data_IF_404282679731
#
_entry.id   IF_404282679731
#
_cell.length_a   1.000
_cell.length_b   1.000
_cell.length_c   1.000
_cell.angle_alpha   90.00
_cell.angle_beta   90.00
_cell.angle_gamma   90.00
#
_symmetry.space_group_name_H-M   'P 1'
#
loop_
_entity.id
_entity.type
_entity.pdbx_description
1 polymer ?
#
# COMPACT_ATOMS: atom_id res chain seq x y z
N UNK A 1 -43.60 33.60 -1.99
CA UNK A 1 -42.72 32.55 -2.94
C UNK A 1 -41.01 32.40 -2.02
N UNK A 2 -40.69 33.71 -1.61
CA UNK A 2 -39.01 33.65 -1.15
C UNK A 2 -38.80 32.70 0.14
N UNK A 3 -39.74 32.29 0.73
CA UNK A 3 -39.74 31.25 2.05
C UNK A 3 -39.56 29.79 1.21
N UNK A 4 -40.46 29.16 0.58
CA UNK A 4 -40.60 28.35 -0.31
C UNK A 4 -39.07 28.15 -0.74
N UNK A 5 -38.61 28.89 -1.52
CA UNK A 5 -37.08 29.15 -2.05
C UNK A 5 -35.85 28.22 -1.25
N UNK A 6 -35.82 28.81 -0.02
CA UNK A 6 -35.18 28.98 1.35
C UNK A 6 -35.22 27.65 1.57
N UNK A 7 -36.57 27.15 2.07
CA UNK A 7 -36.67 25.61 2.46
C UNK A 7 -36.01 24.33 1.80
N UNK A 8 -36.17 24.89 0.29
CA UNK A 8 -35.62 23.78 -0.81
C UNK A 8 -34.36 23.88 -0.93
N UNK A 9 -33.57 24.99 -0.67
CA UNK A 9 -32.34 25.50 -0.59
C UNK A 9 -31.69 24.57 0.79
N UNK A 10 -32.43 24.81 1.86
CA UNK A 10 -32.04 24.10 3.25
C UNK A 10 -32.15 22.56 2.98
N UNK A 11 -33.11 22.05 2.76
CA UNK A 11 -33.15 20.85 2.22
C UNK A 11 -32.34 19.59 1.32
N UNK A 12 -31.79 20.38 0.72
CA UNK A 12 -30.74 19.63 -0.19
C UNK A 12 -29.18 20.13 0.44
N UNK A 13 -29.35 21.33 0.53
CA UNK A 13 -27.95 21.64 1.55
C UNK A 13 -27.42 20.09 2.60
N UNK A 14 -29.09 20.10 3.27
CA UNK A 14 -29.20 18.82 3.95
C UNK A 14 -28.65 17.51 3.79
N UNK A 15 -29.66 17.03 2.36
CA UNK A 15 -29.24 16.13 1.76
C UNK A 15 -27.94 15.98 0.95
N UNK A 16 -27.25 16.88 0.99
CA UNK A 16 -25.61 16.98 0.49
C UNK A 16 -24.97 16.82 1.66
N UNK A 17 -25.02 17.42 2.89
CA UNK A 17 -24.22 17.19 3.75
C UNK A 17 -24.24 15.57 4.71
N UNK A 18 -25.58 15.41 4.63
CA UNK A 18 -25.83 13.53 4.24
C UNK A 18 -25.15 13.12 3.74
N UNK A 19 -24.76 13.51 2.65
CA UNK A 19 -24.15 12.76 1.58
C UNK A 19 -23.05 11.67 1.92
N UNK A 20 -21.66 12.97 2.44
CA UNK A 20 -20.80 11.82 2.58
C UNK A 20 -20.80 11.35 4.10
N UNK A 21 -21.60 11.23 4.53
CA UNK A 21 -21.95 9.84 6.03
C UNK A 21 -22.99 8.90 5.05
N UNK A 22 -23.57 8.81 4.48
CA UNK A 22 -23.79 7.45 3.80
C UNK A 22 -23.34 7.12 2.79
N UNK A 23 -22.41 7.63 1.86
CA UNK A 23 -21.55 7.43 0.94
C UNK A 23 -20.29 6.46 1.57
N UNK A 24 -20.07 6.35 2.73
CA UNK A 24 -18.25 6.26 3.53
C UNK A 24 -19.07 4.45 3.89
N UNK A 25 -20.33 4.16 3.81
CA UNK A 25 -20.45 2.43 3.65
C UNK A 25 -20.54 1.81 2.37
N UNK A 26 -20.58 2.73 1.19
CA UNK A 26 -20.23 2.16 0.08
C UNK A 26 -18.32 2.31 -0.59
N UNK A 27 -17.96 2.82 0.11
CA UNK A 27 -16.47 3.12 -0.21
C UNK A 27 -16.03 2.12 0.89
N UNK A 28 -16.90 1.25 1.85
CA UNK A 28 -16.49 0.33 2.77
C UNK A 28 -16.45 -1.29 2.15
N UNK A 29 -17.22 -1.21 0.74
CA UNK A 29 -17.44 -2.90 0.18
C UNK A 29 -16.88 -3.13 -0.66
N UNK A 30 -15.74 -2.25 -1.21
CA UNK A 30 -14.78 -2.20 -2.49
C UNK A 30 -13.71 -3.20 -2.09
N UNK A 31 -13.45 -3.37 -0.71
CA UNK A 31 -11.89 -3.34 -0.37
C UNK A 31 -11.59 -4.53 0.65
N UNK A 32 -12.70 -5.48 0.51
CA UNK A 32 -13.01 -7.06 1.44
C UNK A 32 -12.30 -8.13 0.83
N UNK A 33 -13.12 -8.18 -0.34
CA UNK A 33 -12.86 -9.50 -1.09
C UNK A 33 -12.34 -10.40 -2.12
N UNK A 34 -10.75 -9.27 -2.01
CA UNK A 34 -9.82 -9.75 -2.60
C UNK A 34 -8.23 -9.13 -1.86
N UNK A 35 -8.58 -9.33 -0.71
CA UNK A 35 -7.19 -9.20 -0.54
C UNK A 35 -6.65 -10.64 -0.41
N UNK A 36 -5.44 -11.34 -0.67
CA UNK A 36 -5.15 -12.47 -1.51
C UNK A 36 -4.72 -13.40 -0.21
N UNK A 37 -5.63 -14.24 -0.01
CA UNK A 37 -5.15 -15.21 1.83
C UNK A 37 -4.20 -15.39 1.78
N UNK A 38 -2.56 -15.88 1.07
CA UNK A 38 -1.82 -15.56 1.08
C UNK A 38 -1.45 -14.51 2.11
N UNK A 39 -1.39 -13.56 1.53
CA UNK A 39 -1.31 -11.95 2.05
C UNK A 39 -1.76 -11.48 3.35
N UNK A 40 -2.86 -11.93 3.52
CA UNK A 40 -3.53 -11.72 5.02
C UNK A 40 -2.48 -12.66 6.14
N UNK A 41 -2.71 -14.16 5.78
CA UNK A 41 -1.91 -14.78 6.13
C UNK A 41 -0.27 -14.11 6.87
N UNK A 42 -0.16 -14.05 5.63
CA UNK A 42 1.67 -13.63 6.10
C UNK A 42 1.93 -12.16 6.74
N UNK A 43 0.39 -11.19 6.49
CA UNK A 43 0.36 -10.35 7.50
C UNK A 43 -0.06 -10.69 9.44
N UNK A 44 -0.78 -11.77 9.27
CA UNK A 44 -1.35 -11.75 10.30
C UNK A 44 0.13 -12.63 10.89
N UNK A 45 0.93 -13.38 10.37
CA UNK A 45 1.86 -13.91 10.83
C UNK A 45 2.99 -12.98 11.56
N UNK A 46 3.07 -12.16 11.05
CA UNK A 46 4.08 -10.80 11.09
C UNK A 46 3.70 -10.40 12.49
N UNK A 47 2.25 -9.89 12.69
CA UNK A 47 1.77 -9.14 13.64
C UNK A 47 1.85 -10.30 14.85
N UNK A 48 1.56 -11.43 15.35
CA UNK A 48 1.84 -12.66 15.83
C UNK A 48 3.28 -13.13 16.22
N UNK A 49 3.72 -12.44 15.30
CA UNK A 49 5.72 -12.54 16.02
C UNK A 49 6.21 -11.59 16.39
N UNK A 50 5.20 -10.16 16.33
CA UNK A 50 6.10 -8.91 16.88
C UNK A 50 5.33 -9.17 18.06
N UNK A 51 3.94 -9.51 18.30
CA UNK A 51 3.59 -9.56 19.57
C UNK A 51 4.25 -10.48 20.71
N UNK A 52 4.74 -11.25 19.71
CA UNK A 52 5.87 -12.52 20.85
C UNK A 52 6.62 -11.86 21.31
N UNK A 53 7.52 -10.97 20.48
CA UNK A 53 8.45 -10.45 20.86
C UNK A 53 8.40 -9.29 21.96
N UNK A 54 7.36 -8.72 22.22
CA UNK A 54 6.98 -7.60 22.78
C UNK A 54 6.54 -8.33 24.38
N UNK A 55 5.65 -9.37 24.52
CA UNK A 55 5.65 -10.34 25.71
C UNK A 55 6.47 -10.53 25.84
N UNK A 56 8.02 -11.55 25.51
CA UNK A 56 8.82 -11.92 25.71
C UNK A 56 9.85 -10.77 26.28
N UNK A 57 10.18 -9.51 25.76
CA UNK A 57 10.59 -8.47 26.04
C UNK A 57 9.86 -7.74 27.77
N UNK A 58 8.51 -8.12 27.72
CA UNK A 58 7.99 -7.71 29.26
C UNK A 58 7.92 -8.24 30.29
N UNK A 59 8.12 -9.98 29.69
CA UNK A 59 8.32 -11.10 30.67
C UNK A 59 9.93 -10.82 31.18
N UNK A 60 10.88 -10.44 30.30
CA UNK A 60 12.51 -10.14 30.58
C UNK A 60 12.43 -9.09 31.52
N UNK A 61 11.88 -7.83 31.12
CA UNK A 61 11.39 -6.66 32.26
C UNK A 61 11.45 -6.74 33.50
N UNK A 62 10.01 -8.11 34.08
CA UNK A 62 9.47 -8.55 34.90
C UNK A 62 10.30 -9.31 35.92
N UNK A 63 11.58 -9.75 34.99
CA UNK A 63 12.17 -10.83 35.57
C UNK A 63 11.75 -12.69 35.43
N UNK A 64 11.00 -12.17 35.06
CA UNK A 64 10.84 -13.87 34.85
C UNK A 64 11.47 -15.01 33.44
N UNK A 65 12.31 -14.04 33.20
CA UNK A 65 13.67 -14.71 32.26
C UNK A 65 14.85 -14.26 32.48
N UNK A 66 15.36 -15.49 32.38
CA UNK A 66 16.94 -14.91 32.74
C UNK A 66 17.62 -14.08 31.50
N UNK A 67 18.39 -13.49 31.78
CA UNK A 67 19.05 -12.71 29.75
C UNK A 67 19.73 -13.61 28.87
N UNK A 68 20.32 -14.72 29.59
CA UNK A 68 20.74 -15.99 28.24
C UNK A 68 19.75 -16.25 27.52
N UNK A 69 18.43 -17.01 28.33
CA UNK A 69 17.35 -17.47 28.03
C UNK A 69 16.08 -16.49 27.19
N UNK A 70 16.23 -15.30 27.50
CA UNK A 70 15.37 -13.83 26.73
C UNK A 70 15.95 -13.77 25.35
N UNK A 71 17.74 -13.50 25.64
CA UNK A 71 18.52 -13.29 23.95
C UNK A 71 18.09 -14.83 23.31
N UNK A 72 18.25 -15.84 23.51
CA UNK A 72 18.25 -16.54 22.56
C UNK A 72 16.60 -17.20 22.04
N UNK A 73 15.72 -16.77 22.91
CA UNK A 73 14.48 -16.80 22.50
C UNK A 73 14.20 -15.79 21.22
N UNK A 74 14.87 -14.41 21.66
CA UNK A 74 14.80 -12.94 21.23
C UNK A 74 15.46 -13.12 19.17
N UNK A 75 16.51 -14.37 19.52
CA UNK A 75 17.32 -14.33 18.48
C UNK A 75 16.41 -15.45 17.21
N UNK A 76 15.65 -16.34 17.91
CA UNK A 76 14.84 -17.05 16.77
C UNK A 76 13.39 -16.22 16.65
N UNK A 77 13.01 -15.62 17.87
CA UNK A 77 12.09 -14.60 17.08
C UNK A 77 12.48 -14.09 16.00
N UNK A 78 13.59 -13.09 15.83
CA UNK A 78 13.97 -11.89 15.22
C UNK A 78 14.03 -12.81 13.53
N UNK A 79 14.89 -13.94 13.60
CA UNK A 79 14.95 -14.86 12.42
C UNK A 79 13.92 -14.96 11.75
N UNK A 80 12.55 -15.45 12.36
CA UNK A 80 11.41 -15.62 12.06
C UNK A 80 10.76 -14.84 11.50
N UNK A 81 10.79 -13.33 12.03
CA UNK A 81 10.17 -12.13 11.72
C UNK A 81 11.07 -11.83 10.12
N UNK A 82 11.98 -11.87 10.31
CA UNK A 82 13.13 -11.62 8.91
C UNK A 82 12.37 -12.60 7.63
N UNK A 83 12.52 -13.69 7.98
CA UNK A 83 11.54 -14.99 7.21
C UNK A 83 10.04 -14.14 6.22
N UNK A 84 9.25 -13.95 7.56
CA UNK A 84 8.04 -13.27 6.86
C UNK A 84 7.94 -11.91 6.34
N UNK A 85 9.17 -11.17 6.39
CA UNK A 85 9.68 -9.65 5.49
C UNK A 85 9.65 -10.06 4.57
N UNK A 86 10.46 -11.36 4.28
CA UNK A 86 11.10 -11.61 2.64
C UNK A 86 9.83 -11.86 2.03
N UNK A 87 8.98 -12.80 2.61
CA UNK A 87 7.99 -13.26 1.89
C UNK A 87 6.91 -12.41 1.52
N UNK A 88 6.66 -11.19 2.77
CA UNK A 88 5.97 -10.29 2.06
C UNK A 88 6.78 -9.47 0.91
N UNK A 89 7.83 -8.72 0.99
CA UNK A 89 8.71 -8.34 -0.19
C UNK A 89 8.19 -8.59 -1.63
N UNK A 90 8.52 -10.01 -1.65
CA UNK A 90 8.06 -10.88 -3.03
C UNK A 90 6.49 -10.73 -3.75
N UNK A 91 5.73 -11.12 -2.01
CA UNK A 91 4.07 -10.71 -2.79
C UNK A 91 4.13 -9.46 -2.90
N UNK A 92 4.46 -8.25 -2.38
CA UNK A 92 4.26 -6.88 -2.98
C UNK A 92 4.97 -6.79 -4.18
N UNK A 93 6.33 -7.11 -4.90
CA UNK A 93 7.00 -6.96 -5.70
C UNK A 93 6.20 -7.89 -6.59
N UNK A 94 5.85 -8.87 -6.54
CA UNK A 94 4.93 -9.11 -7.88
C UNK A 94 3.79 -8.92 -8.01
N UNK A 95 2.76 -7.80 -7.18
CA UNK A 95 1.71 -6.96 -7.27
C UNK A 95 2.13 -5.85 -8.32
N UNK A 96 3.18 -5.47 -7.56
CA UNK A 96 3.90 -4.41 -8.21
C UNK A 96 4.34 -4.28 -9.95
N UNK A 97 5.18 -5.58 -10.13
CA UNK A 97 5.10 -6.13 -11.37
C UNK A 97 4.13 -5.68 -12.44
N UNK A 98 3.24 -5.59 -12.32
CA UNK A 98 2.13 -5.22 -13.31
C UNK A 98 2.17 -4.16 -13.17
N UNK A 99 2.80 -2.89 -13.24
CA UNK A 99 3.72 -1.34 -13.26
C UNK A 99 3.69 -1.95 -14.97
N UNK A 100 2.98 -2.03 -16.11
CA UNK A 100 3.37 -2.03 -17.49
C UNK A 100 4.60 -0.69 -17.68
N UNK A 101 5.06 -0.53 -18.53
CA UNK A 101 6.15 0.58 -18.31
C UNK A 101 5.11 1.32 -19.54
N UNK A 102 4.53 2.34 -18.90
CA UNK A 102 3.11 3.33 -19.59
C UNK A 102 4.37 4.45 -20.23
N UNK A 103 4.89 3.85 -21.37
CA UNK A 103 5.49 5.07 -22.48
C UNK A 103 4.43 4.97 -23.56
N UNK A 104 3.85 6.00 -23.92
CA UNK A 104 3.35 6.60 -24.76
C UNK A 104 4.21 7.23 -25.73
N UNK A 105 4.04 6.64 -27.07
CA UNK A 105 5.13 7.02 -28.04
C UNK A 105 5.52 8.40 -28.67
N UNK A 106 4.62 9.01 -27.65
CA UNK A 106 4.43 10.38 -28.18
C UNK A 106 5.67 11.45 -27.04
N UNK A 107 6.54 10.52 -26.00
CA UNK A 107 7.23 11.64 -25.25
C UNK A 107 6.33 12.25 -23.95
N UNK A 108 5.51 12.01 -23.48
CA UNK A 108 4.60 12.43 -22.61
C UNK A 108 4.08 11.49 -21.58
N UNK A 109 4.43 11.51 -20.80
CA UNK A 109 3.92 11.11 -19.01
C UNK A 109 2.47 10.79 -19.75
N UNK A 110 1.97 9.66 -19.12
CA UNK A 110 0.95 8.85 -19.05
C UNK A 110 -0.07 9.13 -17.97
N UNK A 111 0.79 9.53 -16.91
CA UNK A 111 0.18 9.13 -15.76
C UNK A 111 -0.21 11.19 -15.27
N UNK A 112 0.97 11.96 -15.89
CA UNK A 112 0.49 13.28 -15.53
C UNK A 112 0.53 14.35 -17.00
N UNK A 113 0.74 13.65 -18.13
CA UNK A 113 1.05 14.51 -19.01
C UNK A 113 2.00 15.98 -19.94
N UNK A 114 3.22 15.53 -18.56
CA UNK A 114 4.36 16.41 -19.00
C UNK A 114 5.41 15.78 -19.78
N UNK A 115 5.69 16.24 -20.83
CA UNK A 115 6.57 15.91 -21.80
C UNK A 115 8.19 15.25 -20.75
N UNK A 116 8.83 14.45 -21.49
CA UNK A 116 9.84 13.58 -20.73
C UNK A 116 10.92 13.28 -21.87
N UNK A 117 12.54 13.52 -21.79
CA UNK A 117 13.17 13.27 -22.91
C UNK A 117 13.24 11.60 -22.62
N UNK A 118 14.15 11.22 -23.69
CA UNK A 118 14.34 9.52 -24.25
C UNK A 118 15.18 9.22 -23.39
N UNK A 119 15.77 9.99 -22.27
CA UNK A 119 16.67 9.21 -21.53
C UNK A 119 16.39 9.08 -20.24
N UNK A 120 15.40 10.10 -20.03
CA UNK A 120 14.45 10.20 -18.33
C UNK A 120 13.80 8.29 -18.24
N UNK A 121 14.51 8.38 -17.01
CA UNK A 121 14.14 7.04 -16.45
C UNK A 121 12.79 6.82 -15.63
N UNK A 122 12.96 8.24 -14.97
CA UNK A 122 11.49 8.63 -14.41
C UNK A 122 11.20 9.88 -14.48
N UNK A 123 9.61 9.95 -14.60
CA UNK A 123 9.20 11.62 -14.73
C UNK A 123 9.47 12.23 -13.81
N UNK A 124 10.01 13.66 -14.03
CA UNK A 124 10.63 14.99 -13.07
C UNK A 124 9.60 15.42 -12.24
N UNK A 125 8.38 15.22 -12.74
CA UNK A 125 6.79 16.42 -12.42
C UNK A 125 5.94 14.55 -11.48
N UNK A 126 6.30 14.53 -11.79
CA UNK A 126 5.03 13.01 -10.81
C UNK A 126 6.00 11.58 -10.15
N UNK A 127 7.19 11.11 -10.79
CA UNK A 127 8.04 10.05 -10.29
C UNK A 127 7.54 8.79 -10.97
N UNK A 128 6.78 9.01 -12.30
CA UNK A 128 6.42 7.66 -12.62
C UNK A 128 7.50 6.95 -13.16
N UNK A 129 7.53 5.61 -13.93
CA UNK A 129 8.57 5.48 -13.84
C UNK A 129 8.22 5.08 -15.66
N UNK A 130 9.44 5.63 -16.99
CA UNK A 130 8.96 5.98 -18.15
C UNK A 130 9.72 4.91 -18.90
N UNK A 131 9.98 3.81 -18.26
CA UNK A 131 11.47 2.86 -18.67
C UNK A 131 11.10 2.66 -20.20
N UNK A 132 11.81 2.95 -21.28
CA UNK A 132 11.43 2.70 -22.49
C UNK A 132 11.97 1.34 -22.73
N UNK A 133 10.51 -0.01 -22.95
CA UNK A 133 10.88 -1.43 -23.17
C UNK A 133 11.78 -1.36 -24.59
N UNK A 134 13.00 -1.64 -24.54
CA UNK A 134 13.69 -1.93 -25.66
C UNK A 134 13.79 -0.64 -27.07
N UNK A 135 15.52 -0.80 -27.28
CA UNK A 135 15.42 -0.06 -28.45
C UNK A 135 15.51 -0.55 -29.56
N UNK A 136 14.89 -0.40 -31.26
CA UNK A 136 14.80 -1.36 -32.42
C UNK A 136 15.97 -1.60 -32.48
N UNK A 137 16.08 -3.05 -32.76
CA UNK A 137 17.46 -3.96 -33.71
C UNK A 137 17.52 -3.45 -35.09
N UNK A 138 18.58 -2.33 -35.26
CA UNK A 138 19.02 -2.28 -36.99
C UNK A 138 20.51 -1.71 -36.93
N UNK A 139 21.27 -2.43 -37.57
CA UNK A 139 22.26 -2.08 -38.25
C UNK A 139 23.08 -3.10 -39.33
N UNK A 140 22.97 -2.68 -40.54
CA UNK A 140 23.36 -3.62 -41.69
C UNK A 140 24.75 -3.66 -41.45
#
# INVERSE_FOLDING_TARGET
MSAIIIAIIALVALGLAFQPLFRQEQLAFVTADELDPNLENLLSAREATYSAIKDLESDHMQGKLSNVDYQTLRSKYETKALAILQQLDVVETNSVVTAQPVATADGRCAHCGEPFDARDKFCRRCGASIAPTAPPAARP
#
